data_IF_697876345539
#
_entry.id   IF_697876345539
#
_cell.length_a   1.000
_cell.length_b   1.000
_cell.length_c   1.000
_cell.angle_alpha   90.00
_cell.angle_beta   90.00
_cell.angle_gamma   90.00
#
_symmetry.space_group_name_H-M   'P 1'
#
loop_
_entity.id
_entity.type
_entity.pdbx_description
1 polymer ?
#
# COMPACT_ATOMS: atom_id res chain seq x y z
N UNK A 1 5.30 43.30 16.25
CA UNK A 1 5.91 42.75 15.82
C UNK A 1 6.78 41.72 16.76
N UNK A 2 6.62 40.67 16.91
CA UNK A 2 7.96 40.07 18.44
C UNK A 2 9.39 39.67 17.21
N UNK A 3 10.71 40.44 17.91
CA UNK A 3 11.59 40.65 17.29
C UNK A 3 12.12 38.69 17.62
N UNK A 4 13.10 38.81 16.45
CA UNK A 4 13.86 37.20 16.66
C UNK A 4 14.73 37.14 18.25
N UNK A 5 14.75 38.54 18.31
CA UNK A 5 15.41 38.57 20.10
C UNK A 5 15.15 37.79 21.37
N UNK A 6 13.83 38.21 20.76
CA UNK A 6 12.63 37.71 22.20
C UNK A 6 12.46 36.57 22.66
N UNK A 7 12.22 35.44 21.27
CA UNK A 7 12.40 34.05 21.51
C UNK A 7 13.53 33.38 21.71
N UNK A 8 14.70 34.84 22.92
CA UNK A 8 15.44 33.90 23.73
C UNK A 8 15.03 33.89 25.06
N UNK A 9 13.49 34.68 25.40
CA UNK A 9 13.38 34.52 26.83
C UNK A 9 12.71 33.60 27.22
N UNK A 10 12.75 33.30 28.07
CA UNK A 10 11.91 31.78 28.68
C UNK A 10 10.22 32.29 28.63
N UNK A 11 9.94 33.40 29.10
CA UNK A 11 8.72 33.92 29.14
C UNK A 11 7.64 33.47 27.93
N UNK A 12 8.57 33.99 26.62
CA UNK A 12 7.90 33.83 24.93
C UNK A 12 7.54 32.05 25.07
N UNK A 13 8.32 31.41 25.63
CA UNK A 13 7.95 29.96 25.21
C UNK A 13 6.84 29.53 26.54
N UNK A 14 6.91 29.91 28.04
CA UNK A 14 6.05 29.87 28.64
C UNK A 14 4.20 30.37 28.49
N UNK A 15 4.78 31.54 28.11
CA UNK A 15 2.96 31.84 27.11
C UNK A 15 2.71 31.11 26.04
N UNK A 16 3.98 30.47 25.45
CA UNK A 16 3.69 29.67 24.10
C UNK A 16 2.79 27.78 24.31
N UNK A 17 3.17 27.68 26.16
CA UNK A 17 2.45 26.83 26.49
C UNK A 17 1.31 26.54 27.12
N UNK A 18 1.34 27.95 27.97
CA UNK A 18 0.48 28.20 28.68
C UNK A 18 -0.93 27.85 27.78
N UNK A 19 -2.02 27.24 28.97
CA UNK A 19 -2.79 26.08 28.41
C UNK A 19 -3.03 25.37 27.49
N UNK A 20 -1.87 25.29 26.42
CA UNK A 20 -1.95 24.28 25.10
C UNK A 20 -1.25 23.07 25.74
N UNK A 21 -2.25 22.13 25.13
CA UNK A 21 -1.80 20.51 24.65
C UNK A 21 -0.66 21.21 23.31
N UNK A 22 0.81 20.56 23.31
CA UNK A 22 1.62 20.10 22.23
C UNK A 22 1.31 19.33 21.93
N UNK A 23 1.11 18.83 20.08
CA UNK A 23 0.79 18.02 19.49
C UNK A 23 1.71 17.60 18.76
N UNK A 24 1.97 16.44 18.46
CA UNK A 24 2.85 15.35 18.13
C UNK A 24 4.43 16.19 16.74
N UNK A 25 3.17 16.90 15.88
CA UNK A 25 3.31 18.35 14.86
C UNK A 25 4.26 18.56 15.38
N UNK A 26 3.64 19.61 16.23
CA UNK A 26 4.47 20.91 17.05
C UNK A 26 5.46 20.58 17.91
N UNK A 27 5.65 18.99 18.37
CA UNK A 27 6.81 18.45 18.80
C UNK A 27 7.81 18.28 17.86
N UNK A 28 7.69 17.37 16.86
CA UNK A 28 8.54 17.62 15.66
C UNK A 28 9.43 18.92 15.47
N UNK A 29 8.42 20.14 15.59
CA UNK A 29 8.58 20.72 14.64
C UNK A 29 10.18 21.77 15.72
N UNK A 30 9.87 21.48 17.03
CA UNK A 30 10.67 22.50 18.21
C UNK A 30 11.76 21.47 17.99
N UNK A 31 11.75 20.15 18.06
CA UNK A 31 12.95 19.48 17.77
C UNK A 31 14.02 19.58 16.62
N UNK A 32 13.30 19.60 15.34
CA UNK A 32 13.89 20.11 14.39
C UNK A 32 14.47 21.83 14.27
N UNK A 33 13.96 22.72 14.97
CA UNK A 33 14.02 23.53 15.55
C UNK A 33 14.77 23.90 16.31
N UNK A 34 14.75 23.17 17.40
CA UNK A 34 16.16 22.66 18.19
C UNK A 34 18.25 22.58 17.89
N UNK A 35 17.32 21.16 16.75
CA UNK A 35 18.54 20.92 16.24
C UNK A 35 19.69 21.71 15.07
N UNK A 36 18.42 22.35 14.22
CA UNK A 36 18.90 23.90 13.25
C UNK A 36 19.38 24.88 14.27
N UNK A 37 18.70 25.40 14.93
CA UNK A 37 19.34 26.19 15.72
C UNK A 37 21.19 26.04 16.80
N UNK A 38 21.19 24.88 17.41
CA UNK A 38 22.12 24.01 18.09
C UNK A 38 23.05 23.34 17.46
N UNK A 39 22.59 22.57 16.64
CA UNK A 39 23.68 21.25 15.95
C UNK A 39 24.10 21.88 14.84
N UNK A 40 23.40 22.47 13.97
CA UNK A 40 23.82 22.80 12.39
C UNK A 40 24.03 24.16 12.47
N UNK A 41 23.62 25.31 12.99
CA UNK A 41 23.19 26.77 12.80
C UNK A 41 24.91 27.63 13.25
N UNK A 42 24.91 26.70 14.54
CA UNK A 42 25.93 27.00 15.68
C UNK A 42 27.28 26.96 15.73
N UNK A 43 27.65 25.53 14.93
CA UNK A 43 29.24 25.39 14.49
C UNK A 43 29.86 25.90 13.67
N UNK A 44 28.29 25.77 12.39
CA UNK A 44 28.92 26.75 11.13
C UNK A 44 29.01 27.91 11.50
N UNK A 45 28.28 28.90 12.72
CA UNK A 45 28.40 30.25 12.78
C UNK A 45 29.89 30.54 13.51
N UNK A 46 30.46 29.41 13.91
CA UNK A 46 31.90 29.71 14.82
C UNK A 46 32.64 28.73 13.82
N UNK A 47 32.39 28.97 12.69
CA UNK A 47 33.73 28.60 11.75
C UNK A 47 33.86 30.24 10.57
N UNK A 48 33.07 30.92 10.71
CA UNK A 48 32.51 31.90 10.08
C UNK A 48 34.13 33.24 10.69
N UNK A 49 34.17 33.76 9.71
CA UNK A 49 35.42 35.32 10.50
C UNK A 49 34.01 36.38 11.07
N UNK A 50 34.84 36.87 11.66
CA UNK A 50 34.35 38.18 12.94
C UNK A 50 33.59 38.84 11.94
N UNK A 51 33.81 39.28 10.83
CA UNK A 51 33.29 40.38 9.79
C UNK A 51 31.85 39.53 9.12
N UNK A 52 32.02 38.02 9.02
CA UNK A 52 30.71 37.33 8.70
C UNK A 52 29.96 37.31 10.09
N UNK A 53 30.90 36.98 10.89
CA UNK A 53 30.17 36.48 12.63
C UNK A 53 29.00 37.93 12.66
N UNK A 54 29.71 39.40 12.45
CA UNK A 54 29.11 40.29 13.00
C UNK A 54 27.93 40.38 12.45
N UNK A 55 27.73 40.43 10.49
CA UNK A 55 26.69 40.31 9.84
C UNK A 55 25.65 38.98 10.16
N UNK A 56 26.02 38.09 9.96
CA UNK A 56 25.10 36.96 10.64
C UNK A 56 24.58 36.76 12.10
N UNK A 57 24.77 37.20 12.87
CA UNK A 57 24.32 37.49 14.13
C UNK A 57 22.94 37.60 14.75
N UNK A 58 22.15 38.91 13.61
CA UNK A 58 20.91 39.13 13.83
C UNK A 58 19.84 38.29 13.04
N UNK A 59 20.51 37.15 12.30
CA UNK A 59 19.90 35.89 12.10
C UNK A 59 20.23 34.68 12.34
N UNK A 60 20.64 34.59 13.68
CA UNK A 60 20.70 33.46 14.47
C UNK A 60 19.32 32.87 15.11
N UNK A 61 19.26 31.90 15.47
CA UNK A 61 17.99 31.23 15.66
C UNK A 61 18.63 31.12 16.88
N UNK A 62 18.00 32.03 17.91
CA UNK A 62 18.13 31.58 19.59
C UNK A 62 17.95 30.38 20.02
N UNK A 63 18.21 29.90 20.91
CA UNK A 63 18.28 28.88 21.74
C UNK A 63 16.72 28.62 22.83
N UNK A 64 16.04 27.50 22.65
CA UNK A 64 15.69 26.69 23.24
C UNK A 64 16.10 26.82 24.63
N UNK A 65 14.64 27.23 25.60
CA UNK A 65 15.16 26.97 27.46
C UNK A 65 15.62 25.61 27.25
N UNK A 66 17.21 25.57 28.43
CA UNK A 66 17.83 23.98 28.73
C UNK A 66 16.25 23.30 29.31
N UNK A 67 16.17 22.03 28.58
CA UNK A 67 15.37 20.78 29.04
C UNK A 67 14.09 21.97 28.45
N UNK A 68 13.49 22.76 27.79
CA UNK A 68 12.15 23.06 27.90
C UNK A 68 11.41 21.60 26.74
N UNK A 69 11.88 21.27 25.83
CA UNK A 69 11.39 19.73 25.37
C UNK A 69 11.42 18.85 26.16
N UNK A 70 11.79 18.90 27.24
CA UNK A 70 12.48 17.71 28.47
C UNK A 70 11.23 17.84 29.24
N UNK A 71 10.65 19.05 29.97
CA UNK A 71 10.11 19.30 30.78
C UNK A 71 8.69 19.57 30.27
N UNK A 72 8.20 20.39 29.53
CA UNK A 72 7.13 20.36 28.83
C UNK A 72 6.56 19.66 27.92
N UNK A 73 6.94 18.83 27.21
CA UNK A 73 7.27 17.47 26.72
C UNK A 73 6.70 16.77 27.45
N UNK A 74 5.44 16.64 27.42
CA UNK A 74 4.81 15.63 27.88
C UNK A 74 5.44 13.92 27.02
N UNK A 75 6.45 14.38 26.29
CA UNK A 75 6.42 13.27 25.38
C UNK A 75 6.57 11.69 26.33
N UNK A 76 6.78 11.50 27.12
CA UNK A 76 6.20 9.99 27.45
C UNK A 76 4.60 9.97 27.33
N UNK A 77 3.98 11.07 28.11
CA UNK A 77 2.57 11.15 28.44
C UNK A 77 1.91 11.37 26.95
N UNK A 78 2.10 11.69 25.62
CA UNK A 78 1.52 11.61 24.89
C UNK A 78 2.33 10.29 24.06
N UNK A 79 3.41 10.03 24.04
CA UNK A 79 3.60 8.14 23.19
C UNK A 79 2.53 7.45 24.14
N UNK A 80 2.62 8.00 26.16
CA UNK A 80 1.48 6.76 26.35
C UNK A 80 0.54 6.83 25.85
N UNK A 81 -0.08 7.85 25.85
CA UNK A 81 -1.67 8.08 25.09
C UNK A 81 -1.88 7.77 23.89
N UNK A 82 -1.05 7.82 22.73
CA UNK A 82 -0.87 7.70 21.58
C UNK A 82 -0.67 5.96 22.01
N UNK A 83 0.18 5.43 22.32
CA UNK A 83 -0.08 3.96 22.83
C UNK A 83 -1.22 3.10 23.13
N UNK A 84 -1.56 3.68 24.64
CA UNK A 84 -3.31 3.42 25.06
C UNK A 84 -4.03 3.19 24.08
N UNK A 85 -4.26 4.56 23.19
CA UNK A 85 -5.72 4.77 22.16
C UNK A 85 -4.82 3.22 21.29
N UNK A 86 -3.82 3.28 20.92
CA UNK A 86 -3.63 2.51 19.50
C UNK A 86 -3.96 1.04 20.62
N UNK A 87 -3.95 0.67 21.67
CA UNK A 87 -4.07 -0.66 22.21
C UNK A 87 -5.47 -0.47 22.15
N UNK A 88 -6.47 0.50 22.74
CA UNK A 88 -7.79 0.03 22.82
C UNK A 88 -8.71 0.27 21.33
N UNK A 89 -7.62 0.72 20.61
CA UNK A 89 -8.42 0.48 19.17
C UNK A 89 -7.91 -1.32 18.87
N UNK A 90 -7.04 -1.29 18.99
CA UNK A 90 -6.61 -2.76 18.39
C UNK A 90 -6.95 -3.83 19.01
N UNK A 91 -7.71 -3.41 20.60
CA UNK A 91 -8.80 -4.41 21.42
C UNK A 91 -10.14 -4.31 21.04
N UNK A 92 -10.57 -3.44 20.35
CA UNK A 92 -11.35 -3.76 19.46
C UNK A 92 -11.36 -4.52 18.35
N UNK A 93 -10.81 -4.66 17.34
CA UNK A 93 -10.57 -5.20 16.27
C UNK A 93 -9.75 -6.64 16.45
N UNK A 94 -9.19 -6.65 17.03
CA UNK A 94 -9.10 -8.30 18.00
C UNK A 94 -9.85 -9.38 17.37
N UNK A 95 -10.96 -8.96 18.14
CA UNK A 95 -12.33 -10.39 17.56
C UNK A 95 -12.68 -10.34 16.58
N UNK A 96 -12.64 -9.27 15.94
CA UNK A 96 -13.14 -8.80 14.09
C UNK A 96 -11.80 -9.72 13.41
N UNK A 97 -11.20 -10.35 13.77
CA UNK A 97 -9.76 -10.88 12.76
C UNK A 97 -10.39 -12.02 11.68
N UNK A 98 -11.28 -12.81 12.42
CA UNK A 98 -11.78 -14.34 11.75
C UNK A 98 -12.48 -13.58 10.94
N UNK A 99 -13.31 -12.76 10.79
CA UNK A 99 -14.59 -11.75 10.36
C UNK A 99 -13.59 -11.11 9.01
N UNK A 100 -12.23 -10.33 9.61
CA UNK A 100 -11.58 -9.59 8.34
C UNK A 100 -11.01 -10.21 7.28
N UNK A 101 -10.58 -11.23 7.71
CA UNK A 101 -9.75 -12.08 7.22
C UNK A 101 -11.06 -13.02 5.89
N UNK A 102 -12.41 -13.38 6.24
CA UNK A 102 -12.97 -13.93 5.68
C UNK A 102 -13.50 -12.72 4.44
N UNK A 103 -13.62 -11.55 4.94
CA UNK A 103 -14.18 -10.53 3.93
C UNK A 103 -12.78 -10.41 3.04
N UNK A 104 -11.77 -10.23 3.05
CA UNK A 104 -10.52 -10.72 2.48
C UNK A 104 -10.69 -11.17 1.49
N UNK A 105 -11.07 -12.67 1.92
CA UNK A 105 -11.12 -13.87 1.01
C UNK A 105 -12.09 -13.80 -0.27
N UNK A 106 -13.00 -13.10 0.24
CA UNK A 106 -14.47 -13.16 -0.45
C UNK A 106 -14.35 -11.86 -1.14
N UNK A 107 -13.65 -10.99 -1.30
CA UNK A 107 -13.09 -9.84 -2.06
C UNK A 107 -12.01 -10.31 -3.27
N UNK A 108 -10.70 -11.55 -2.58
CA UNK A 108 -10.26 -12.23 -3.28
C UNK A 108 -10.53 -12.71 -4.27
N UNK A 109 -11.77 -13.35 -3.87
CA UNK A 109 -12.12 -14.54 -5.00
C UNK A 109 -13.08 -13.55 -6.19
N UNK A 110 -14.06 -12.69 -5.48
CA UNK A 110 -14.46 -11.91 -6.79
C UNK A 110 -13.20 -11.92 -7.06
N UNK A 111 -12.40 -10.93 -7.30
CA UNK A 111 -11.74 -10.40 -8.40
C UNK A 111 -10.52 -11.60 -9.13
N UNK A 112 -10.61 -12.36 -8.17
CA UNK A 112 -10.15 -13.58 -9.48
C UNK A 112 -11.04 -14.23 -10.33
N UNK A 113 -12.60 -14.12 -10.14
CA UNK A 113 -13.44 -14.55 -11.14
C UNK A 113 -13.90 -13.77 -12.08
N UNK A 114 -13.60 -12.54 -11.74
CA UNK A 114 -13.79 -11.50 -12.77
C UNK A 114 -12.32 -11.21 -14.08
N UNK A 115 -11.05 -11.43 -13.15
CA UNK A 115 -9.66 -11.73 -14.12
C UNK A 115 -9.94 -13.11 -14.84
N UNK A 116 -10.01 -13.99 -14.33
CA UNK A 116 -10.55 -14.91 -15.30
C UNK A 116 -11.48 -14.82 -15.92
N UNK A 117 -12.52 -14.56 -16.04
CA UNK A 117 -13.31 -13.79 -17.09
C UNK A 117 -12.63 -12.68 -18.10
N UNK A 118 -12.09 -11.40 -17.76
CA UNK A 118 -11.46 -11.07 -18.52
C UNK A 118 -10.66 -12.04 -19.33
N UNK A 119 -9.20 -12.76 -18.78
CA UNK A 119 -8.38 -13.31 -19.83
C UNK A 119 -9.12 -14.29 -20.77
N UNK A 120 -10.28 -14.69 -20.59
CA UNK A 120 -10.94 -15.73 -21.07
C UNK A 120 -11.63 -14.70 -22.29
N UNK A 121 -12.47 -13.72 -21.94
CA UNK A 121 -12.56 -12.90 -23.49
C UNK A 121 -11.20 -12.25 -24.18
N UNK A 122 -10.27 -11.91 -23.46
CA UNK A 122 -9.01 -11.39 -24.33
C UNK A 122 -8.64 -12.77 -25.15
N UNK A 123 -8.84 -13.75 -25.03
CA UNK A 123 -8.57 -14.99 -25.44
C UNK A 123 -9.33 -15.43 -26.96
N UNK A 124 -10.77 -15.30 -26.49
CA UNK A 124 -11.71 -15.08 -28.18
C UNK A 124 -11.30 -13.89 -28.70
N UNK A 125 -11.48 -12.40 -28.21
CA UNK A 125 -10.75 -11.61 -28.85
C UNK A 125 -9.52 -11.61 -30.05
N UNK A 126 -8.79 -12.68 -29.49
CA UNK A 126 -7.24 -12.67 -29.96
C UNK A 126 -7.52 -13.98 -31.07
N UNK A 127 -8.33 -14.56 -30.78
CA UNK A 127 -8.63 -15.55 -32.24
C UNK A 127 -9.58 -14.98 -32.81
N UNK A 128 -10.67 -13.84 -32.73
CA UNK A 128 -11.43 -13.27 -33.44
C UNK A 128 -12.54 -13.80 -33.15
N UNK A 129 -12.78 -14.40 -32.52
CA UNK A 129 -14.46 -15.10 -31.93
C UNK A 129 -14.95 -14.04 -31.45
N UNK A 130 -14.61 -13.03 -30.82
CA UNK A 130 -15.65 -11.73 -30.72
C UNK A 130 -15.17 -10.46 -31.10
N UNK A 131 -15.68 -9.21 -31.67
CA UNK A 131 -15.33 -7.91 -32.17
C UNK A 131 -15.14 -7.36 -30.70
N UNK A 132 -14.08 -6.10 -31.17
CA UNK A 132 -14.13 -5.27 -30.22
C UNK A 132 -14.86 -3.93 -30.62
N UNK A 133 -15.26 -2.64 -30.35
CA UNK A 133 -16.07 -3.19 -28.49
C UNK A 133 -16.50 -4.40 -28.28
N UNK A 134 -16.60 -4.90 -27.14
CA UNK A 134 -17.19 -6.07 -26.80
C UNK A 134 -17.87 -5.78 -25.72
N UNK A 135 -19.27 -5.36 -25.23
CA UNK A 135 -19.74 -5.08 -23.97
C UNK A 135 -20.60 -6.71 -23.58
N UNK A 136 -20.25 -6.88 -22.51
CA UNK A 136 -21.26 -7.82 -21.55
C UNK A 136 -21.40 -7.65 -20.11
N UNK A 137 -22.81 -8.64 -19.41
CA UNK A 137 -22.84 -8.42 -18.48
C UNK A 137 -22.38 -9.42 -17.29
N UNK A 138 -21.33 -8.61 -16.42
CA UNK A 138 -20.49 -9.70 -15.69
C UNK A 138 -21.55 -9.73 -13.90
N UNK A 139 -22.34 -10.37 -13.47
CA UNK A 139 -22.99 -10.83 -12.54
C UNK A 139 -21.43 -11.67 -11.90
N UNK A 140 -22.11 -11.03 -10.59
CA UNK A 140 -21.37 -11.43 -9.49
C UNK A 140 -21.71 -11.24 -8.08
N UNK A 141 -21.55 -11.22 -6.86
CA UNK A 141 -21.37 -10.81 -5.15
C UNK A 141 -20.38 -10.12 -4.91
N UNK A 142 -20.65 -8.96 -4.46
CA UNK A 142 -20.00 -7.65 -3.30
C UNK A 142 -20.27 -8.31 -1.78
N UNK A 143 -19.28 -8.01 -1.17
CA UNK A 143 -19.46 -8.16 0.64
C UNK A 143 -18.94 -7.24 0.95
N UNK A 144 -19.80 -6.69 2.28
CA UNK A 144 -19.37 -5.94 2.79
C UNK A 144 -19.35 -5.60 4.54
N UNK A 145 -19.24 -5.16 5.17
CA UNK A 145 -19.41 -4.94 6.66
C UNK A 145 -20.71 -3.97 6.89
N UNK A 146 -21.92 -4.65 7.82
CA UNK A 146 -22.65 -3.35 8.72
C UNK A 146 -22.34 -2.21 9.04
N UNK A 147 -22.50 -1.15 8.06
CA UNK A 147 -22.14 0.24 8.41
C UNK A 147 -22.84 0.85 9.81
N UNK A 148 -24.15 0.17 10.13
CA UNK A 148 -24.83 0.83 11.13
C UNK A 148 -24.81 -0.21 12.66
N UNK A 149 -23.74 -0.99 12.38
CA UNK A 149 -23.33 -1.89 13.63
C UNK A 149 -23.01 -0.99 15.12
N UNK A 150 -23.77 -1.10 16.46
CA UNK A 150 -23.55 -0.69 17.25
C UNK A 150 -22.86 -0.98 18.75
N UNK A 151 -22.35 -2.64 17.80
CA UNK A 151 -21.91 -3.08 19.12
C UNK A 151 -20.88 -4.01 17.96
N UNK A 152 -20.22 -4.65 18.82
CA UNK A 152 -19.02 -5.99 17.73
C UNK A 152 -19.70 -6.96 17.59
N UNK A 153 -21.17 -7.53 18.42
CA UNK A 153 -22.05 -8.37 18.07
C UNK A 153 -22.58 -8.29 17.25
N UNK A 154 -23.10 -7.04 16.64
CA UNK A 154 -23.70 -6.77 15.33
C UNK A 154 -22.75 -6.55 13.89
N UNK A 155 -21.84 -6.43 14.07
CA UNK A 155 -20.96 -6.86 13.02
C UNK A 155 -21.12 -8.19 12.14
N UNK A 156 -21.29 -7.86 10.58
CA UNK A 156 -21.98 -8.89 10.05
C UNK A 156 -21.33 -8.51 8.65
N UNK A 157 -21.33 -9.75 7.65
CA UNK A 157 -20.91 -9.64 6.62
C UNK A 157 -21.96 -9.84 5.82
N UNK A 158 -22.33 -8.70 5.10
CA UNK A 158 -23.33 -8.53 4.01
C UNK A 158 -22.99 -8.51 2.74
N UNK A 159 -23.70 -9.58 1.77
CA UNK A 159 -23.73 -9.91 0.51
C UNK A 159 -24.59 -9.17 -0.13
N UNK A 160 -24.45 -9.06 -1.83
CA UNK A 160 -25.31 -8.29 -2.20
C UNK A 160 -24.76 -8.14 -3.92
N UNK A 161 -25.78 -9.26 -4.24
CA UNK A 161 -25.89 -9.38 -5.86
C UNK A 161 -25.09 -8.09 -6.70
N UNK A 162 -24.54 -8.35 -7.99
CA UNK A 162 -24.37 -6.96 -8.32
C UNK A 162 -24.39 -7.26 -9.93
N UNK A 163 -24.80 -6.79 -11.14
CA UNK A 163 -24.81 -6.78 -12.19
C UNK A 163 -23.61 -5.41 -12.62
N UNK A 164 -22.54 -5.63 -13.10
CA UNK A 164 -21.94 -4.65 -13.49
C UNK A 164 -22.17 -4.82 -15.61
N UNK A 165 -21.94 -4.05 -16.30
CA UNK A 165 -22.15 -3.61 -17.57
C UNK A 165 -20.77 -3.35 -17.52
N UNK A 166 -20.11 -3.97 -18.91
CA UNK A 166 -18.62 -4.19 -18.85
C UNK A 166 -18.04 -4.44 -20.14
N UNK A 167 -17.24 -3.20 -20.54
CA UNK A 167 -17.10 -3.16 -21.92
C UNK A 167 -15.24 -3.67 -22.24
N UNK A 168 -14.86 -4.85 -23.21
CA UNK A 168 -13.51 -5.31 -23.30
C UNK A 168 -13.07 -3.98 -24.25
N UNK A 169 -12.37 -3.47 -24.08
CA UNK A 169 -11.03 -2.68 -25.13
C UNK A 169 -9.78 -3.19 -25.50
N UNK A 170 -9.40 -2.76 -26.40
CA UNK A 170 -8.03 -2.23 -26.76
C UNK A 170 -7.49 -1.13 -27.18
N UNK A 171 -6.48 -0.77 -27.39
CA UNK A 171 -6.42 0.75 -27.17
C UNK A 171 -6.73 1.31 -29.23
N UNK A 172 -6.08 -0.10 -29.70
CA UNK A 172 -6.62 0.65 -31.20
C UNK A 172 -8.01 1.21 -31.67
N UNK A 173 -8.94 -0.15 -30.62
CA UNK A 173 -10.26 -0.09 -31.15
C UNK A 173 -11.12 1.47 -29.98
N UNK A 174 -10.84 1.36 -29.30
CA UNK A 174 -10.68 2.65 -28.01
C UNK A 174 -10.62 3.80 -29.15
N UNK A 175 -9.34 3.94 -29.82
CA UNK A 175 -8.97 5.45 -30.56
C UNK A 175 -10.18 5.24 -32.02
N UNK A 176 -10.26 4.29 -32.66
CA UNK A 176 -11.22 4.57 -33.66
C UNK A 176 -12.73 4.64 -33.13
N UNK A 177 -13.03 4.15 -31.98
CA UNK A 177 -14.52 4.69 -31.80
C UNK A 177 -14.97 5.94 -31.07
N UNK A 178 -13.27 6.79 -30.68
CA UNK A 178 -13.47 7.96 -30.17
C UNK A 178 -12.45 9.02 -31.42
N UNK A 179 -13.13 9.24 -32.75
CA UNK A 179 -11.74 9.95 -33.16
C UNK A 179 -11.81 11.26 -32.99
N UNK A 180 -12.94 11.80 -32.44
CA UNK A 180 -12.98 12.90 -31.70
C UNK A 180 -11.99 13.46 -30.30
N UNK A 181 -11.50 12.70 -29.75
CA UNK A 181 -10.49 12.85 -28.68
C UNK A 181 -9.41 12.73 -29.15
N UNK A 182 -8.73 12.30 -30.32
CA UNK A 182 -7.32 12.25 -30.71
C UNK A 182 -7.20 12.79 -32.05
N UNK A 183 -6.40 13.29 -32.20
CA UNK A 183 -5.14 13.85 -33.08
C UNK A 183 -5.40 13.24 -34.57
N UNK A 184 -4.82 12.72 -35.72
CA UNK A 184 -5.16 12.64 -36.50
C UNK A 184 -3.69 11.67 -36.98
N UNK A 185 -2.96 12.00 -36.00
CA UNK A 185 -1.44 11.38 -35.65
C UNK A 185 -1.74 10.21 -35.24
N UNK A 186 -2.00 10.25 -34.32
CA UNK A 186 -2.74 9.23 -33.43
C UNK A 186 -3.75 7.70 -33.73
N UNK A 187 -4.89 8.62 -34.29
CA UNK A 187 -5.52 8.11 -35.32
C UNK A 187 -4.69 6.91 -36.03
N UNK A 188 -4.19 7.84 -37.34
CA UNK A 188 -2.88 7.32 -38.05
C UNK A 188 -2.11 5.72 -37.61
N UNK A 189 -1.12 6.33 -36.17
CA UNK A 189 -0.35 4.99 -35.46
C UNK A 189 -1.53 3.93 -35.21
N UNK A 190 -2.59 4.29 -34.90
CA UNK A 190 -3.51 3.26 -34.78
C UNK A 190 -4.03 2.54 -35.41
N UNK A 191 -4.34 2.79 -36.98
CA UNK A 191 -5.03 2.57 -37.85
C UNK A 191 -3.74 1.30 -38.49
N UNK A 192 -2.23 1.97 -38.55
CA UNK A 192 -1.22 1.39 -38.65
C UNK A 192 -0.95 0.48 -38.00
N UNK A 193 -1.52 0.21 -37.03
CA UNK A 193 -1.07 -0.61 -35.23
C UNK A 193 0.68 -0.89 -35.31
N UNK A 194 1.21 0.70 -35.33
CA UNK A 194 2.24 0.71 -34.82
C UNK A 194 2.91 1.20 -33.19
N UNK A 195 4.25 1.28 -32.81
CA UNK A 195 4.35 1.82 -31.72
C UNK A 195 3.28 0.97 -30.13
N UNK A 196 2.99 2.08 -29.87
CA UNK A 196 2.21 1.77 -28.58
C UNK A 196 0.92 0.83 -29.10
N UNK A 197 0.33 0.67 -30.55
CA UNK A 197 -0.84 0.09 -30.87
C UNK A 197 -0.46 -1.11 -31.58
N UNK A 198 0.89 -1.74 -31.39
CA UNK A 198 1.71 -2.88 -32.19
C UNK A 198 0.79 -4.40 -31.38
N UNK A 199 0.52 -5.23 -32.50
CA UNK A 199 -0.21 -6.09 -31.63
C UNK A 199 0.23 -7.23 -29.88
N UNK A 200 1.88 -6.90 -30.20
CA UNK A 200 2.50 -7.51 -28.94
C UNK A 200 2.53 -5.94 -27.48
N UNK A 201 1.87 -5.00 -28.22
CA UNK A 201 1.59 -3.92 -26.66
C UNK A 201 0.15 -3.33 -26.85
N UNK A 202 -0.48 -3.49 -27.73
CA UNK A 202 -1.51 -3.53 -27.67
C UNK A 202 -2.71 -3.98 -26.41
N UNK A 203 -2.51 -3.72 -24.97
CA UNK A 203 -2.96 -4.22 -24.16
C UNK A 203 -4.87 -4.24 -23.94
N UNK A 204 -5.47 -5.31 -23.68
CA UNK A 204 -6.87 -5.34 -23.55
C UNK A 204 -7.06 -4.52 -22.07
N UNK A 205 -8.29 -4.10 -21.93
CA UNK A 205 -8.68 -3.54 -20.46
C UNK A 205 -10.39 -3.13 -20.64
N UNK A 206 -10.59 -2.98 -19.35
CA UNK A 206 -12.47 -2.79 -19.14
C UNK A 206 -12.46 -1.28 -19.15
N UNK A 207 -14.03 -0.74 -19.77
CA UNK A 207 -14.71 -0.09 -19.21
C UNK A 207 -15.76 -0.37 -18.85
N UNK A 208 -15.93 0.55 -17.54
CA UNK A 208 -17.27 -0.03 -16.82
C UNK A 208 -18.64 0.99 -16.80
N UNK A 209 -19.51 0.82 -16.90
CA UNK A 209 -20.77 1.74 -17.24
C UNK A 209 -21.78 1.52 -15.92
N UNK A 210 -21.92 2.79 -14.96
CA UNK A 210 -22.61 2.50 -13.71
C UNK A 210 -21.59 3.13 -12.65
N UNK A 211 -22.51 3.20 -11.74
CA UNK A 211 -21.92 4.07 -10.33
C UNK A 211 -20.63 3.16 -9.50
N UNK A 212 -19.64 4.01 -9.33
CA UNK A 212 -17.97 3.59 -9.18
C UNK A 212 -18.36 2.83 -7.48
N UNK A 213 -19.41 2.94 -7.04
CA UNK A 213 -19.61 2.12 -5.75
C UNK A 213 -20.03 0.83 -6.22
N UNK A 214 -20.10 0.83 -7.18
CA UNK A 214 -21.15 -0.91 -7.49
C UNK A 214 -20.23 -1.95 -8.14
N UNK A 215 -18.44 -1.14 -8.40
CA UNK A 215 -17.53 -1.34 -9.22
C UNK A 215 -16.48 -1.82 -8.03
N UNK A 216 -17.04 -3.04 -7.55
CA UNK A 216 -16.31 -4.06 -6.81
C UNK A 216 -16.10 -3.09 -5.27
N UNK A 217 -15.07 -3.53 -4.38
CA UNK A 217 -15.01 -2.15 -2.93
C UNK A 217 -14.31 -1.13 -3.00
N UNK A 218 -13.80 -0.94 -4.74
CA UNK A 218 -12.64 -0.51 -4.50
C UNK A 218 -13.21 0.52 -6.06
N UNK A 219 -14.06 0.54 -6.52
CA UNK A 219 -14.29 1.54 -7.60
C UNK A 219 -14.52 2.27 -7.41
N UNK A 220 -14.59 3.42 -6.60
CA UNK A 220 -14.55 4.69 -5.68
C UNK A 220 -12.95 5.32 -6.13
N UNK A 221 -12.01 4.30 -5.99
CA UNK A 221 -10.08 4.25 -6.07
C UNK A 221 -10.24 4.69 -7.63
N UNK A 222 -11.05 3.60 -8.13
CA UNK A 222 -10.80 3.61 -9.45
C UNK A 222 -11.06 4.63 -10.31
N UNK A 223 -12.39 5.57 -10.29
CA UNK A 223 -12.82 6.53 -10.31
C UNK A 223 -11.88 7.73 -10.18
N UNK A 224 -11.82 7.90 -8.54
CA UNK A 224 -11.28 8.71 -8.81
C UNK A 224 -9.69 9.04 -8.85
N UNK A 225 -9.03 7.79 -9.64
CA UNK A 225 -7.62 7.60 -9.99
C UNK A 225 -6.60 7.70 -9.06
N UNK A 226 -7.05 7.40 -7.71
CA UNK A 226 -6.27 7.10 -6.49
C UNK A 226 -4.94 5.64 -6.57
N UNK A 227 -5.64 5.12 -7.81
CA UNK A 227 -4.63 3.54 -7.79
C UNK A 227 -3.26 3.89 -8.98
N UNK A 228 -2.44 4.16 -8.42
CA UNK A 228 -0.93 4.81 -8.70
C UNK A 228 -0.75 5.70 -9.19
N UNK A 229 -1.00 7.05 -8.38
CA UNK A 229 -0.24 8.07 -9.09
C UNK A 229 0.60 8.38 -7.67
N UNK A 230 1.11 9.24 -8.11
CA UNK A 230 2.21 9.79 -6.49
C UNK A 230 2.23 11.12 -6.54
N UNK A 231 1.15 11.78 -6.45
CA UNK A 231 1.35 13.11 -5.93
C UNK A 231 -0.19 13.70 -4.70
N UNK A 232 0.49 13.84 -3.82
CA UNK A 232 -0.32 14.64 -2.23
C UNK A 232 -0.59 13.45 -1.44
N UNK A 233 -1.07 14.42 -0.42
CA UNK A 233 -1.00 13.44 1.06
C UNK A 233 -1.90 12.75 1.42
N UNK A 234 -3.24 12.37 0.23
CA UNK A 234 -4.45 12.04 0.03
C UNK A 234 -4.44 10.65 -0.31
N UNK A 235 -3.23 10.15 -1.28
CA UNK A 235 -3.46 9.19 -2.60
C UNK A 235 -2.67 7.91 -1.83
N UNK A 236 -3.44 7.13 -2.29
CA UNK A 236 -3.16 5.45 -2.55
C UNK A 236 -2.10 5.22 -3.84
N UNK A 237 -1.18 5.88 -3.74
CA UNK A 237 -0.41 5.58 -4.72
C UNK A 237 1.02 4.75 -4.11
N UNK A 238 1.47 3.41 -4.90
CA UNK A 238 2.72 2.77 -5.26
C UNK A 238 3.60 3.52 -6.91
N UNK A 239 4.54 4.02 -6.22
CA UNK A 239 5.89 4.41 -7.29
C UNK A 239 6.01 3.26 -8.44
N UNK A 240 5.69 2.14 -8.10
CA UNK A 240 5.99 0.63 -9.09
C UNK A 240 4.83 0.29 -9.87
N UNK A 241 5.39 0.44 -11.09
CA UNK A 241 4.28 -0.06 -12.35
C UNK A 241 4.43 -1.57 -11.60
N UNK A 242 2.77 -2.26 -12.41
CA UNK A 242 2.58 -3.37 -12.35
C UNK A 242 1.91 -4.19 -11.21
N UNK A 243 1.82 -3.51 -9.69
CA UNK A 243 1.69 -4.37 -8.23
C UNK A 243 -0.15 -4.16 -8.64
N UNK A 244 -0.13 -3.04 -8.28
CA UNK A 244 -1.81 -2.16 -7.97
C UNK A 244 -2.28 -1.24 -9.42
N UNK A 245 -1.05 -0.45 -9.97
CA UNK A 245 -1.50 0.10 -11.17
C UNK A 245 -1.01 -0.38 -12.15
N UNK A 246 -1.45 -0.32 -13.79
CA UNK A 246 -0.01 -0.94 -15.28
C UNK A 246 0.49 -0.77 -14.86
N UNK A 247 1.22 -0.46 -15.93
CA UNK A 247 2.83 -0.03 -16.72
C UNK A 247 2.57 1.47 -16.71
N UNK A 248 3.35 2.02 -16.39
CA UNK A 248 3.37 3.68 -16.07
C UNK A 248 2.47 4.12 -18.29
N UNK A 249 2.95 3.37 -18.74
CA UNK A 249 2.80 4.00 -20.23
C UNK A 249 1.51 3.71 -20.41
N UNK A 250 0.88 2.92 -20.06
CA UNK A 250 -1.01 2.40 -19.74
C UNK A 250 -1.79 3.10 -19.09
N UNK A 251 -0.54 3.64 -17.93
CA UNK A 251 -1.40 4.66 -16.83
C UNK A 251 -1.17 5.82 -16.92
N UNK A 252 -0.46 6.11 -17.85
CA UNK A 252 -0.29 7.39 -18.34
C UNK A 252 -1.38 7.36 -19.86
N UNK A 253 -1.73 6.59 -20.10
CA UNK A 253 -2.79 6.60 -21.01
C UNK A 253 -4.27 6.63 -21.18
N UNK A 254 -4.41 5.96 -19.62
CA UNK A 254 -5.80 5.53 -19.06
C UNK A 254 -5.95 6.93 -18.48
N UNK A 255 -4.85 7.78 -17.95
CA UNK A 255 -5.46 8.87 -17.35
C UNK A 255 -5.53 10.00 -18.33
N UNK A 256 -5.32 10.06 -19.65
CA UNK A 256 -5.71 11.02 -20.71
C UNK A 256 -7.17 10.42 -21.00
N UNK A 257 -7.14 9.09 -21.78
CA UNK A 257 -8.44 8.40 -22.03
C UNK A 257 -9.38 8.90 -21.07
N UNK A 258 -9.64 8.36 -19.56
CA UNK A 258 -10.64 9.09 -19.08
C UNK A 258 -11.21 10.74 -18.79
N UNK A 259 -9.97 10.94 -18.81
CA UNK A 259 -10.07 12.62 -18.71
C UNK A 259 -10.79 13.44 -19.95
N UNK A 260 -10.18 12.88 -21.48
CA UNK A 260 -11.22 13.42 -22.39
C UNK A 260 -12.27 11.90 -22.43
N UNK A 261 -13.02 11.19 -22.12
CA UNK A 261 -14.30 10.38 -22.59
C UNK A 261 -15.68 10.82 -20.75
N UNK A 262 -14.69 10.92 -20.07
CA UNK A 262 -15.28 10.54 -18.34
C UNK A 262 -15.51 9.42 -18.20
N UNK A 263 -14.94 8.31 -18.70
CA UNK A 263 -15.67 6.75 -18.73
C UNK A 263 -14.59 6.03 -17.41
N UNK A 264 -15.21 5.31 -16.74
CA UNK A 264 -14.21 4.10 -16.17
C UNK A 264 -13.52 2.95 -16.40
N UNK A 265 -12.28 3.65 -17.12
CA UNK A 265 -11.65 2.57 -17.53
C UNK A 265 -10.31 1.61 -16.38
N UNK A 266 -10.44 0.37 -16.45
CA UNK A 266 -9.67 0.06 -15.70
C UNK A 266 -8.54 -1.21 -16.48
N UNK A 267 -7.54 -1.54 -15.93
CA UNK A 267 -6.30 -3.21 -16.34
C UNK A 267 -6.87 -4.18 -15.35
N UNK A 268 -8.50 -5.11 -15.42
CA UNK A 268 -8.22 -6.32 -14.04
C UNK A 268 -6.60 -7.13 -13.81
N UNK A 269 -6.12 -7.07 -14.56
CA UNK A 269 -4.70 -7.50 -14.54
C UNK A 269 -3.86 -7.39 -13.03
N UNK A 270 -3.37 -5.90 -13.27
CA UNK A 270 -2.58 -5.04 -12.22
C UNK A 270 -3.73 -5.15 -10.78
N UNK A 271 -4.87 -4.83 -10.78
CA UNK A 271 -6.08 -5.09 -10.07
C UNK A 271 -6.48 -6.47 -9.45
N UNK A 272 -6.09 -7.42 -9.92
CA UNK A 272 -6.21 -8.81 -8.88
C UNK A 272 -4.63 -8.91 -8.45
N UNK A 273 -3.91 -8.71 -9.43
CA UNK A 273 -2.61 -8.79 -7.89
C UNK A 273 -2.59 -8.21 -6.98
N UNK A 274 -2.45 -6.57 -7.03
CA UNK A 274 -3.12 -5.90 -5.93
C UNK A 274 -3.78 -6.86 -5.15
N UNK A 275 -4.59 -6.79 -5.37
CA UNK A 275 -5.53 -7.66 -4.76
C UNK A 275 -5.26 -9.06 -3.76
N UNK A 276 -4.28 -9.78 -4.46
CA UNK A 276 -3.84 -11.20 -4.14
C UNK A 276 -2.50 -10.47 -2.78
N UNK A 277 -1.82 -9.46 -3.36
CA UNK A 277 -0.86 -9.14 -2.65
C UNK A 277 -1.55 -8.45 -1.47
N UNK A 278 -2.52 -7.86 -1.30
CA UNK A 278 -3.01 -7.07 0.13
C UNK A 278 -3.98 -8.83 0.77
N UNK A 279 -4.46 -9.38 0.24
CA UNK A 279 -4.69 -10.56 0.49
C UNK A 279 -4.19 -11.46 1.33
N UNK A 280 -3.05 -11.69 0.88
CA UNK A 280 -1.19 -12.27 1.90
C UNK A 280 -1.20 -11.67 2.66
N UNK A 281 -1.04 -10.52 2.45
CA UNK A 281 -0.57 -9.21 3.89
C UNK A 281 -1.64 -9.11 4.39
N UNK A 282 -3.12 -9.40 4.20
CA UNK A 282 -3.67 -8.88 5.41
C UNK A 282 -3.82 -10.25 6.26
N UNK A 283 -4.20 -11.42 5.57
CA UNK A 283 -3.78 -13.15 6.17
C UNK A 283 -2.75 -12.73 7.27
N UNK A 284 -1.74 -12.65 6.86
CA UNK A 284 -0.45 -12.96 7.47
C UNK A 284 -0.58 -12.15 8.90
N UNK A 285 -0.93 -11.07 8.60
CA UNK A 285 -1.49 -9.67 9.49
C UNK A 285 -2.19 -10.50 10.70
N UNK A 286 -3.03 -10.65 10.31
CA UNK A 286 -4.17 -11.00 11.25
C UNK A 286 -4.02 -12.12 11.94
N UNK A 287 -3.44 -13.27 11.27
CA UNK A 287 -2.93 -14.46 11.96
C UNK A 287 -1.83 -14.80 12.75
N UNK A 288 -0.83 -13.76 12.41
CA UNK A 288 0.23 -14.01 13.16
C UNK A 288 0.89 -12.81 13.70
N UNK A 289 0.05 -11.88 13.53
CA UNK A 289 0.48 -10.44 14.65
C UNK A 289 1.49 -9.78 13.57
N UNK A 290 1.85 -10.21 12.43
CA UNK A 290 3.29 -9.66 12.22
C UNK A 290 3.49 -8.20 11.39
N UNK A 291 4.19 -7.71 12.44
CA UNK A 291 4.52 -5.80 11.29
C UNK A 291 4.32 -5.51 9.85
N UNK A 292 4.09 -4.75 9.20
CA UNK A 292 4.19 -4.30 7.74
C UNK A 292 5.64 -4.28 7.94
N UNK A 293 6.64 -4.33 8.53
CA UNK A 293 7.97 -4.52 8.47
C UNK A 293 8.59 -5.71 8.76
N UNK A 294 7.88 -6.63 8.84
CA UNK A 294 8.31 -8.15 9.00
C UNK A 294 7.01 -8.69 7.74
N UNK A 295 6.72 -8.04 7.82
CA UNK A 295 5.63 -9.11 6.88
C UNK A 295 6.37 -8.89 5.30
N UNK A 296 7.14 -7.90 5.34
CA UNK A 296 7.97 -7.15 3.89
C UNK A 296 8.82 -8.48 3.47
N UNK A 297 9.48 -8.46 4.73
CA UNK A 297 10.64 -9.50 4.23
C UNK A 297 10.26 -11.30 4.29
N UNK A 298 9.06 -11.62 3.94
CA UNK A 298 8.56 -12.80 3.80
C UNK A 298 9.45 -12.80 2.31
N UNK A 299 10.75 -14.47 1.93
CA UNK A 299 10.88 -14.67 1.43
C UNK A 299 11.01 -16.31 1.19
N UNK A 300 10.96 -16.09 -0.56
CA UNK A 300 10.69 -17.36 -0.80
C UNK A 300 11.57 -18.54 -0.17
N UNK A 301 13.03 -18.14 -0.04
CA UNK A 301 14.44 -18.54 0.72
C UNK A 301 14.01 -19.09 2.40
N UNK A 302 13.18 -18.57 2.92
CA UNK A 302 13.30 -18.98 4.34
C UNK A 302 11.92 -19.47 4.91
N UNK A 303 11.45 -20.38 4.11
CA UNK A 303 10.82 -20.95 4.67
C UNK A 303 10.77 -22.20 5.35
N UNK A 304 10.31 -22.82 6.80
CA UNK A 304 10.90 -23.76 7.12
C UNK A 304 9.63 -24.88 7.99
N UNK A 305 9.40 -25.88 8.01
CA UNK A 305 8.32 -26.84 8.39
C UNK A 305 8.93 -27.07 9.91
N UNK A 306 8.24 -26.95 10.99
CA UNK A 306 8.07 -27.45 12.30
C UNK A 306 7.38 -28.60 12.73
N UNK A 307 7.87 -29.33 12.71
CA UNK A 307 6.93 -30.82 13.43
C UNK A 307 6.69 -30.46 14.92
N UNK A 308 5.33 -30.41 15.08
CA UNK A 308 4.12 -30.20 16.62
C UNK A 308 3.57 -31.42 16.71
N UNK A 309 3.45 -32.03 17.96
CA UNK A 309 2.34 -32.96 18.27
C UNK A 309 1.01 -32.11 18.09
N UNK A 310 0.35 -33.08 17.12
CA UNK A 310 -1.45 -32.20 17.57
C UNK A 310 -2.01 -33.09 18.47
N UNK A 311 -2.64 -31.42 18.89
CA UNK A 311 -3.20 -31.81 20.20
C UNK A 311 -5.01 -31.71 19.77
N UNK A 312 -5.64 -32.86 20.43
CA UNK A 312 -7.01 -32.78 20.26
C UNK A 312 -7.48 -32.65 21.94
N UNK A 313 -8.14 -31.45 22.29
CA UNK A 313 -8.94 -30.86 23.82
C UNK A 313 -7.50 -30.91 24.44
N UNK A 314 -6.21 -30.34 24.02
CA UNK A 314 -5.24 -30.22 24.86
C UNK A 314 -4.70 -31.33 25.27
N UNK A 315 -5.01 -32.40 24.49
CA UNK A 315 -3.76 -33.48 25.35
C UNK A 315 -3.43 -34.17 23.62
N UNK A 316 -2.15 -34.55 23.70
CA UNK A 316 -1.06 -34.99 22.65
C UNK A 316 -2.20 -36.44 21.68
N UNK A 317 -2.32 -36.38 20.40
CA UNK A 317 -2.88 -37.32 19.81
C UNK A 317 -1.74 -38.18 19.38
N UNK A 318 -0.42 -37.89 19.78
CA UNK A 318 0.78 -38.91 19.18
C UNK A 318 0.71 -38.77 17.71
N UNK A 319 -0.31 -38.21 16.99
CA UNK A 319 0.32 -37.75 15.42
C UNK A 319 1.03 -36.13 15.48
N UNK A 320 2.26 -36.77 14.71
CA UNK A 320 2.77 -35.23 14.21
C UNK A 320 2.43 -34.80 13.13
N UNK A 321 2.12 -33.03 13.39
CA UNK A 321 1.55 -32.30 12.05
C UNK A 321 3.27 -31.53 11.79
N UNK A 322 3.14 -31.26 10.66
CA UNK A 322 4.13 -30.18 10.01
C UNK A 322 3.35 -28.95 9.91
N UNK A 323 4.36 -27.46 10.66
CA UNK A 323 3.40 -26.18 11.07
C UNK A 323 4.61 -25.76 9.90
N UNK A 324 4.19 -24.94 8.81
CA UNK A 324 4.77 -23.84 8.25
C UNK A 324 5.14 -22.77 8.86
N UNK A 325 6.24 -22.24 9.03
CA UNK A 325 6.86 -21.20 9.73
C UNK A 325 7.68 -20.23 8.48
N UNK A 326 7.36 -19.21 8.72
CA UNK A 326 8.80 -18.19 8.19
C UNK A 326 9.69 -17.67 9.23
N UNK A 327 10.89 -17.25 8.81
CA UNK A 327 12.09 -16.76 9.43
C UNK A 327 11.84 -14.86 9.30
N UNK A 328 11.89 -14.05 10.54
CA UNK A 328 11.59 -12.78 10.17
C UNK A 328 11.99 -12.59 11.31
N UNK A 329 12.96 -11.25 10.78
CA UNK A 329 13.83 -9.91 11.85
C UNK A 329 12.47 -9.36 12.22
N UNK A 330 12.55 -9.36 13.79
CA UNK A 330 11.66 -8.71 14.53
C UNK A 330 11.81 -6.71 14.91
N UNK A 331 11.09 -6.35 14.96
CA UNK A 331 11.35 -4.58 15.13
C UNK A 331 12.22 -4.37 15.97
N UNK A 332 13.41 -3.98 16.26
CA UNK A 332 14.63 -3.74 17.28
C UNK A 332 15.80 -4.55 17.09
N UNK A 333 15.46 -5.39 16.38
CA UNK A 333 16.70 -6.70 15.92
C UNK A 333 17.64 -6.27 14.61
N UNK A 334 18.88 -6.47 14.78
CA UNK A 334 19.60 -6.09 13.99
C UNK A 334 20.14 -7.54 13.18
N UNK A 335 20.51 -8.18 14.12
CA UNK A 335 21.41 -9.41 13.21
C UNK A 335 20.54 -10.56 12.89
N UNK A 336 20.99 -11.55 11.74
CA UNK A 336 20.12 -12.46 11.12
C UNK A 336 19.91 -13.58 12.34
N UNK A 337 20.95 -13.80 12.80
CA UNK A 337 20.85 -15.10 14.19
C UNK A 337 19.52 -14.57 15.34
N UNK A 338 18.80 -13.42 14.91
CA UNK A 338 17.83 -12.85 15.64
C UNK A 338 16.03 -12.87 15.31
N UNK A 339 16.61 -13.57 14.29
CA UNK A 339 15.39 -13.97 13.22
C UNK A 339 14.36 -14.43 14.16
N UNK A 340 13.52 -14.60 14.09
CA UNK A 340 12.12 -15.20 14.97
C UNK A 340 11.11 -16.35 13.61
N UNK A 341 10.30 -17.52 14.50
CA UNK A 341 9.51 -18.18 13.84
C UNK A 341 8.58 -17.19 13.50
N UNK A 342 7.45 -17.12 12.41
CA UNK A 342 6.04 -16.81 12.25
C UNK A 342 5.51 -17.88 11.75
N UNK A 343 4.00 -18.10 12.24
CA UNK A 343 3.33 -18.70 11.84
C UNK A 343 2.95 -18.60 10.80
N UNK A 344 2.37 -19.25 9.91
CA UNK A 344 2.00 -19.37 8.17
C UNK A 344 0.67 -20.43 8.35
N UNK A 345 -0.36 -19.83 8.13
CA UNK A 345 -1.71 -20.28 7.80
C UNK A 345 -1.79 -20.63 6.52
N UNK A 346 -2.56 -22.29 6.42
CA UNK A 346 -2.76 -22.59 5.01
C UNK A 346 -3.59 -21.41 4.19
N UNK A 347 -4.03 -20.58 4.03
CA UNK A 347 -4.64 -19.41 3.34
C UNK A 347 -3.46 -18.43 3.10
N UNK A 348 -2.68 -18.11 3.95
CA UNK A 348 -1.46 -17.26 3.61
C UNK A 348 -0.49 -18.32 2.82
N UNK A 349 -0.35 -19.69 2.98
CA UNK A 349 0.30 -20.41 1.78
C UNK A 349 -0.45 -20.31 0.79
N UNK A 350 -1.60 -20.49 0.63
CA UNK A 350 -1.74 -20.49 -0.75
C UNK A 350 -1.68 -19.06 -1.71
N UNK A 351 -1.82 -17.91 -1.47
CA UNK A 351 -1.68 -16.71 -1.54
C UNK A 351 -0.11 -16.55 -1.82
N UNK A 352 0.73 -16.76 -0.96
CA UNK A 352 1.63 -16.78 -1.22
C UNK A 352 2.64 -17.60 -2.14
N UNK A 353 1.94 -18.88 -3.09
CA UNK A 353 2.23 -19.66 -3.47
C UNK A 353 2.24 -19.20 -5.01
N UNK A 354 0.67 -18.57 -5.27
CA UNK A 354 -0.13 -18.30 -6.23
C UNK A 354 0.61 -16.41 -6.53
N UNK A 355 1.35 -15.89 -5.80
CA UNK A 355 2.33 -15.02 -5.50
C UNK A 355 3.76 -15.37 -6.27
N UNK A 356 4.33 -15.83 -5.82
CA UNK A 356 5.43 -16.98 -6.38
C UNK A 356 5.62 -17.46 -7.70
N UNK A 357 4.30 -18.30 -7.93
CA UNK A 357 3.86 -18.45 -9.69
C UNK A 357 3.68 -17.09 -10.25
N UNK A 358 2.89 -16.39 -10.01
CA UNK A 358 3.01 -15.12 -10.90
C UNK A 358 3.82 -14.72 -10.91
N UNK A 359 5.20 -14.37 -9.91
CA UNK A 359 7.12 -13.81 -10.28
C UNK A 359 7.25 -14.25 -11.11
N UNK A 360 7.76 -15.99 -10.56
CA UNK A 360 8.43 -16.69 -11.53
C UNK A 360 7.50 -16.78 -13.03
N UNK A 361 6.42 -16.82 -13.50
CA UNK A 361 5.94 -16.38 -14.74
C UNK A 361 6.72 -15.27 -15.32
N UNK A 362 6.49 -14.08 -14.93
CA UNK A 362 6.71 -12.64 -14.97
C UNK A 362 8.45 -12.38 -15.13
N UNK A 363 9.42 -13.27 -14.30
CA UNK A 363 10.82 -13.10 -14.76
C UNK A 363 11.42 -14.19 -14.88
N UNK A 364 10.48 -14.94 -15.98
CA UNK A 364 11.82 -16.43 -16.47
C UNK A 364 12.02 -17.45 -15.58
N UNK A 365 11.15 -17.94 -15.14
CA UNK A 365 10.84 -19.06 -13.96
C UNK A 365 11.52 -18.78 -13.02
N UNK A 366 12.32 -17.87 -12.28
CA UNK A 366 12.92 -18.26 -11.26
C UNK A 366 12.24 -16.04 -10.53
N UNK A 367 12.37 -16.58 -8.94
CA UNK A 367 11.93 -15.18 -8.42
C UNK A 367 13.23 -14.37 -8.10
N UNK A 368 13.49 -13.06 -8.94
CA UNK A 368 14.11 -12.26 -8.82
C UNK A 368 14.73 -11.96 -7.43
N UNK A 369 15.97 -11.86 -7.06
CA UNK A 369 16.68 -10.87 -5.84
C UNK A 369 16.68 -9.75 -5.75
N UNK A 370 16.22 -9.33 -4.61
CA UNK A 370 16.02 -7.52 -4.52
C UNK A 370 16.82 -7.31 -3.61
N UNK A 371 17.65 -6.21 -3.45
CA UNK A 371 17.92 -5.72 -2.18
C UNK A 371 16.91 -5.08 -1.07
N UNK A 372 16.79 -4.83 -0.05
CA UNK A 372 16.34 -3.69 0.56
C UNK A 372 16.52 -2.79 0.36
N UNK A 373 15.60 -1.48 0.28
CA UNK A 373 15.92 0.21 -0.16
C UNK A 373 16.80 0.68 1.32
N UNK A 374 17.69 1.29 0.35
CA UNK A 374 18.71 1.94 1.06
C UNK A 374 18.37 3.07 2.08
N UNK A 375 16.89 3.60 2.40
CA UNK A 375 16.65 4.76 2.90
C UNK A 375 15.41 3.98 4.34
N UNK A 376 15.01 2.29 4.47
CA UNK A 376 14.68 1.55 5.25
C UNK A 376 15.49 1.77 6.18
N UNK A 377 14.88 1.67 7.62
CA UNK A 377 15.28 1.26 9.03
C UNK A 377 15.78 0.30 9.19
N UNK A 378 15.59 -0.74 8.24
CA UNK A 378 15.90 -2.09 8.12
C UNK A 378 17.11 -1.95 6.86
N UNK A 379 17.60 -1.31 6.35
CA UNK A 379 18.19 -1.46 4.67
C UNK A 379 19.29 -1.95 5.17
N UNK A 380 20.12 -1.62 6.83
CA UNK A 380 21.54 -2.57 6.56
C UNK A 380 21.27 -3.75 7.32
N UNK A 381 20.07 -3.81 7.91
CA UNK A 381 20.24 -5.07 8.29
C UNK A 381 19.85 -6.49 7.98
N UNK A 382 19.01 -6.03 6.22
CA UNK A 382 18.34 -6.72 5.40
C UNK A 382 19.77 -6.84 4.34
N UNK A 383 19.54 -8.61 3.54
CA UNK A 383 20.50 -8.54 2.80
C UNK A 383 19.24 -9.29 1.56
N UNK A 384 19.85 -8.75 0.27
CA UNK A 384 19.21 -9.06 -1.42
C UNK A 384 19.08 -10.49 -1.34
N UNK A 385 17.26 -10.93 -1.34
CA UNK A 385 16.57 -12.05 -1.01
C UNK A 385 15.32 -11.97 -1.98
N UNK A 386 14.79 -13.69 -2.57
CA UNK A 386 13.72 -13.66 -3.58
C UNK A 386 12.94 -13.10 -2.43
N UNK A 387 12.19 -12.32 -2.33
CA UNK A 387 10.96 -11.28 -1.36
C UNK A 387 9.82 -11.79 -2.29
N UNK A 388 8.84 -11.97 -1.67
CA UNK A 388 7.70 -12.33 -2.18
C UNK A 388 6.74 -11.57 -2.63
N UNK A 389 6.73 -10.18 -2.32
CA UNK A 389 5.62 -9.17 -1.64
C UNK A 389 6.85 -8.33 -3.01
N UNK A 390 6.81 -8.20 -4.54
CA UNK A 390 7.96 -7.55 -5.02
C UNK A 390 7.09 -7.60 -7.05
N UNK A 391 7.52 -7.13 -7.89
CA UNK A 391 6.60 -7.38 -8.95
C UNK A 391 7.71 -7.12 -10.01
N UNK A 392 8.58 -5.85 -10.12
CA UNK A 392 9.31 -5.51 -11.11
C UNK A 392 11.15 -5.86 -11.37
N UNK A 393 11.21 -6.51 -10.25
CA UNK A 393 12.58 -6.72 -10.11
C UNK A 393 13.60 -5.99 -9.35
N UNK A 394 13.21 -4.84 -9.22
CA UNK A 394 13.72 -3.86 -8.51
C UNK A 394 13.95 -3.83 -6.83
N UNK A 395 14.57 -3.41 -5.78
CA UNK A 395 14.40 -2.94 -4.72
C UNK A 395 13.43 -1.98 -4.61
N UNK A 396 12.34 -2.25 -3.29
CA UNK A 396 11.51 -1.03 -3.49
C UNK A 396 11.68 0.15 -2.85
N UNK A 397 11.80 0.72 -4.39
CA UNK A 397 11.65 2.56 -3.95
C UNK A 397 11.02 3.48 -3.14
N UNK A 398 9.79 2.50 -2.26
CA UNK A 398 9.39 2.84 -1.10
C UNK A 398 9.31 1.73 -0.24
N UNK A 399 9.81 1.18 0.47
CA UNK A 399 10.05 0.56 1.76
C UNK A 399 9.46 1.51 2.47
N UNK A 400 9.09 2.82 2.67
CA UNK A 400 7.52 3.44 3.13
C UNK A 400 6.53 2.34 3.40
N UNK A 401 6.17 2.89 4.93
CA UNK A 401 5.13 1.88 5.17
C UNK A 401 3.88 2.21 4.56
N UNK A 402 3.98 2.73 3.51
CA UNK A 402 2.94 3.50 2.52
C UNK A 402 1.99 2.46 1.84
N UNK A 403 2.92 1.34 0.69
CA UNK A 403 2.49 -0.36 0.40
C UNK A 403 1.63 -1.24 1.00
N UNK A 404 1.99 -1.70 2.05
CA UNK A 404 1.23 -2.45 2.94
C UNK A 404 0.09 -2.00 3.46
N UNK A 405 0.31 -0.41 4.00
CA UNK A 405 -0.85 0.06 4.82
C UNK A 405 -1.91 0.32 3.50
N UNK A 406 -1.62 0.65 2.72
CA UNK A 406 -2.20 1.15 1.31
C UNK A 406 -3.31 -0.12 0.72
N UNK A 407 -2.37 -1.29 0.62
CA UNK A 407 -3.17 -2.52 0.44
C UNK A 407 -3.86 -3.29 1.19
N UNK A 408 -3.87 -2.94 2.59
CA UNK A 408 -4.55 -3.35 3.90
C UNK A 408 -5.49 -2.41 3.90
N UNK A 409 -5.30 -1.68 4.30
CA UNK A 409 -6.89 0.48 3.59
C UNK A 409 -7.97 -0.56 2.77
N UNK A 410 -6.92 -0.98 1.63
CA UNK A 410 -8.20 -1.23 -0.01
C UNK A 410 -8.76 -2.30 0.20
N UNK A 411 -7.86 -3.60 0.87
CA UNK A 411 -8.89 -4.45 0.94
C UNK A 411 -10.04 -4.78 2.22
N UNK A 412 -9.44 -4.22 3.11
CA UNK A 412 -10.11 -3.81 4.25
C UNK A 412 -10.95 -2.77 4.36
N UNK A 413 -10.41 -1.87 5.08
CA UNK A 413 -11.12 -0.71 4.78
C UNK A 413 -11.82 0.16 4.06
N UNK A 414 -11.79 0.22 2.90
CA UNK A 414 -12.08 1.03 1.57
C UNK A 414 -13.64 1.12 1.94
N UNK A 415 -14.71 0.25 2.69
CA UNK A 415 -16.15 0.49 2.75
C UNK A 415 -16.55 1.04 4.11
N UNK A 416 -15.24 1.93 4.74
CA UNK A 416 -15.93 2.30 5.97
C UNK A 416 -16.06 4.00 6.06
N UNK A 417 -16.15 4.65 4.96
CA UNK A 417 -16.17 6.20 4.35
C UNK A 417 -17.51 6.61 4.98
#
# INVERSE_FOLDING_TARGET
>A
MATLAELTERRVWDTFVEGRLISSGDLNMLKRYETLACVYQRPYFETLSERQQAFWKPYLLPRLPRGFCEKQAQQQAVIAATEARRKEQSDIIVPLFPLLVELVQLRKQAAERLIKEFRRLCVLATRGEITLPYQFDYVDRQFSVSEQAMTLADVQLIEQPVTLILTLWNRTEWVKSHPDLYTKDVQRRAERQVEAYAPGRNAYFLQYEGPSTYLLWCGDLIEKQLLGQSHGHEMIGTRRSGVISPARAITQWFLWARRLSGAILFDPEPLYRGTLFAAALATLALTNGSRVSELLQVSASRFETIVVDELKNQQPTGRKMGVLVQKLLPKGYQHESERQFFLISDMAVRHLKEIAEMLQAAHGGRIPKVSPEAFGNKADDLVAEPYLFQWAATPMDVWGTSLPRMLLSCCVFCSMG
#
